data_IF_324511354028
#
_entry.id   IF_324511354028
#
_cell.length_a   1.000
_cell.length_b   1.000
_cell.length_c   1.000
_cell.angle_alpha   90.00
_cell.angle_beta   90.00
_cell.angle_gamma   90.00
#
_symmetry.space_group_name_H-M   'P 1'
#
loop_
_entity.id
_entity.type
_entity.pdbx_description
1 polymer ?
#
# COMPACT_ATOMS: atom_id res chain seq x y z
N UNK A 1 -1.92 9.19 2.97
CA UNK A 1 -3.23 8.90 3.00
C UNK A 1 -3.53 7.74 4.30
N UNK A 2 -4.76 8.17 5.26
CA UNK A 2 -5.43 7.22 6.18
C UNK A 2 -6.68 7.17 5.58
N UNK A 3 -7.11 5.47 6.04
CA UNK A 3 -8.74 5.36 5.32
C UNK A 3 -8.48 3.52 5.95
N UNK A 4 -9.60 3.45 5.16
CA UNK A 4 -10.04 1.68 5.03
C UNK A 4 -9.75 0.99 4.06
N UNK A 5 -9.92 -0.69 4.13
CA UNK A 5 -9.64 -1.69 3.41
C UNK A 5 -11.25 -1.56 2.86
N UNK A 6 -11.48 -2.22 1.42
CA UNK A 6 -10.34 -2.30 1.17
C UNK A 6 -9.81 -1.63 -0.39
N UNK A 7 -10.91 -0.37 0.08
CA UNK A 7 -10.10 0.95 -0.95
C UNK A 7 -8.44 0.93 -0.95
N UNK A 8 -7.96 1.01 -0.01
CA UNK A 8 -6.45 0.81 -0.26
C UNK A 8 -5.96 0.12 -1.20
N UNK A 9 -6.48 -1.17 -0.56
CA UNK A 9 -5.68 -2.43 -1.89
C UNK A 9 -6.22 -2.06 -2.86
N UNK A 10 -7.49 -2.26 -3.03
CA UNK A 10 -7.59 -1.56 -4.59
C UNK A 10 -6.94 -0.44 -5.35
N UNK A 11 -7.07 0.66 -4.76
CA UNK A 11 -6.21 2.17 -5.29
C UNK A 11 -4.82 1.65 -5.71
N UNK A 12 -3.74 0.89 -4.46
CA UNK A 12 -2.50 0.58 -5.20
C UNK A 12 -2.59 -0.19 -6.11
N UNK A 13 -3.87 -1.72 -6.27
CA UNK A 13 -3.61 -2.22 -7.20
C UNK A 13 -3.53 -1.51 -8.35
N UNK A 14 -4.56 -0.76 -8.86
CA UNK A 14 -4.81 0.58 -9.78
C UNK A 14 -3.65 1.10 -10.23
N UNK A 15 -3.20 1.95 -9.04
CA UNK A 15 -1.58 2.37 -9.06
C UNK A 15 -0.18 1.49 -9.60
N UNK A 16 -0.12 0.49 -8.94
CA UNK A 16 0.66 -0.25 -9.28
C UNK A 16 0.95 -1.47 -9.99
N UNK A 17 -0.29 -2.61 -10.07
CA UNK A 17 -0.57 -3.19 -11.11
C UNK A 17 -0.53 -4.68 -9.85
N UNK A 18 -0.20 -4.33 -8.85
CA UNK A 18 0.17 -5.30 -7.99
C UNK A 18 -0.96 -5.18 -7.04
N UNK A 19 -1.08 -6.59 -7.07
CA UNK A 19 -2.06 -7.17 -5.35
C UNK A 19 -1.48 -7.26 -4.46
N UNK A 20 -2.28 -6.36 -3.04
CA UNK A 20 -1.43 -6.73 -1.79
C UNK A 20 -2.77 -6.84 -0.61
N UNK A 21 -2.39 -7.13 0.45
CA UNK A 21 -3.24 -7.41 1.10
C UNK A 21 -2.54 -6.51 2.83
N UNK A 22 -3.56 -5.39 2.93
CA UNK A 22 -3.06 -4.84 4.45
C UNK A 22 -3.59 -4.96 5.20
N UNK A 23 -2.95 -4.72 6.40
CA UNK A 23 -3.64 -5.15 7.68
C UNK A 23 -3.84 -3.74 8.38
N UNK A 24 -4.79 -3.74 9.25
CA UNK A 24 -5.15 -2.57 10.11
C UNK A 24 -4.03 -2.15 10.49
N UNK A 25 -3.93 -0.94 10.29
CA UNK A 25 -2.58 -0.45 10.93
C UNK A 25 -1.40 -0.01 10.47
N UNK A 26 -1.73 -1.26 9.23
CA UNK A 26 -0.33 -1.20 8.27
C UNK A 26 -0.41 -0.09 7.20
N UNK A 27 0.87 0.13 6.65
CA UNK A 27 1.40 1.31 5.61
C UNK A 27 1.93 0.60 4.64
N UNK A 28 1.47 1.27 3.72
CA UNK A 28 2.03 0.85 2.34
C UNK A 28 2.88 2.32 1.68
N UNK A 29 4.42 2.14 1.55
CA UNK A 29 4.88 3.42 0.75
C UNK A 29 4.64 3.18 -0.61
N UNK A 30 4.08 3.80 -1.87
CA UNK A 30 4.34 3.75 -3.44
C UNK A 30 4.66 5.02 -3.56
N UNK A 31 5.53 4.97 -4.57
CA UNK A 31 6.70 5.75 -5.09
C UNK A 31 5.82 6.05 -6.71
N UNK A 32 5.40 7.02 -6.98
CA UNK A 32 4.43 7.49 -8.27
C UNK A 32 5.45 8.42 -9.51
N UNK A 33 5.55 7.69 -10.33
CA UNK A 33 6.26 8.37 -11.58
C UNK A 33 5.15 9.80 -12.10
N UNK A 34 5.85 10.11 -13.00
CA UNK A 34 4.94 11.20 -13.75
C UNK A 34 4.12 10.32 -15.15
N UNK A 35 4.49 9.16 -15.20
CA UNK A 35 3.54 8.33 -16.59
C UNK A 35 2.67 7.68 -15.80
N UNK A 36 1.94 8.38 -14.69
CA UNK A 36 0.72 7.40 -13.88
C UNK A 36 0.84 6.02 -13.55
N UNK A 37 1.94 5.83 -13.36
CA UNK A 37 2.72 4.43 -13.19
C UNK A 37 2.85 4.74 -11.65
N UNK A 38 2.72 3.54 -10.60
CA UNK A 38 2.78 3.62 -9.64
C UNK A 38 4.13 2.46 -9.07
N UNK A 39 4.83 2.28 -8.10
CA UNK A 39 5.43 1.20 -7.97
C UNK A 39 5.69 1.19 -6.16
N UNK A 40 5.20 -0.17 -5.45
CA UNK A 40 4.79 -0.57 -4.16
C UNK A 40 6.51 -0.73 -3.83
N UNK A 41 6.96 0.11 -2.97
CA UNK A 41 8.10 0.05 -2.30
C UNK A 41 8.41 -1.00 -1.03
N UNK A 42 7.03 -0.38 -0.26
CA UNK A 42 7.60 -1.36 0.87
C UNK A 42 5.59 -1.56 1.82
N UNK A 43 6.12 -2.44 2.42
CA UNK A 43 4.75 -2.98 3.35
C UNK A 43 4.97 -2.96 4.43
N UNK A 44 4.18 -2.30 5.22
CA UNK A 44 4.44 -2.99 6.64
C UNK A 44 3.15 -3.03 7.33
N UNK A 45 3.31 -4.03 7.80
CA UNK A 45 2.47 -4.60 9.03
C UNK A 45 3.05 -4.43 10.64
N UNK A 46 2.02 -4.32 11.33
CA UNK A 46 1.99 -3.66 12.66
C UNK A 46 2.80 -5.22 13.90
N UNK A 47 2.28 -6.24 12.71
CA UNK A 47 2.97 -7.84 13.76
C UNK A 47 4.54 -7.73 13.53
N UNK A 48 5.07 -6.66 12.70
CA UNK A 48 6.61 -6.79 12.40
C UNK A 48 7.05 -5.75 13.30
N UNK A 49 6.23 -4.79 14.09
CA UNK A 49 6.67 -3.77 15.41
C UNK A 49 6.60 -4.06 16.56
N UNK A 50 7.15 -5.49 16.89
CA UNK A 50 7.04 -6.09 18.14
C UNK A 50 8.23 -5.97 18.54
N UNK A 51 8.85 -5.16 19.46
CA UNK A 51 9.95 -5.29 19.99
C UNK A 51 10.49 -6.60 20.53
#
# INVERSE_FOLDING_TARGET
LVGHEDDFSLTIAALTRGRIKLAKAGVALVELEASERGRLRCLFSPKFASP
#
